data_IF_066444655207
#
_entry.id   IF_066444655207
#
_cell.length_a   1.000
_cell.length_b   1.000
_cell.length_c   1.000
_cell.angle_alpha   90.00
_cell.angle_beta   90.00
_cell.angle_gamma   90.00
#
_symmetry.space_group_name_H-M   'P 1'
#
loop_
_entity.id
_entity.type
_entity.pdbx_description
1 polymer ?
#
# COMPACT_ATOMS: atom_id res chain seq x y z
N UNK A 1 1.18 -5.59 5.20
CA UNK A 1 0.71 -5.76 3.40
C UNK A 1 1.68 -4.86 2.36
N UNK A 2 1.76 -4.75 0.97
CA UNK A 2 2.69 -4.77 0.45
C UNK A 2 1.66 -4.06 -0.92
N UNK A 3 1.54 -2.97 -0.89
CA UNK A 3 0.58 -2.16 -1.61
C UNK A 3 1.52 -1.52 -2.62
N UNK A 4 1.07 -1.80 -4.45
CA UNK A 4 1.93 -0.53 -5.25
C UNK A 4 0.49 0.30 -5.78
N UNK A 5 0.76 1.41 -5.49
CA UNK A 5 0.01 2.85 -5.76
C UNK A 5 0.53 3.11 -6.81
N UNK A 6 -0.33 3.58 -8.06
CA UNK A 6 -0.45 4.46 -9.35
C UNK A 6 -1.46 5.09 -9.07
N UNK A 7 -1.15 6.65 -9.60
CA UNK A 7 -1.33 7.54 -9.53
C UNK A 7 -2.29 7.59 -10.90
N UNK A 8 -3.81 7.54 -11.52
CA UNK A 8 -3.98 7.55 -12.46
C UNK A 8 -5.33 8.14 -13.19
N UNK A 9 -5.03 8.72 -14.52
CA UNK A 9 -6.39 8.99 -14.90
C UNK A 9 -7.50 8.57 -15.32
N UNK A 10 -7.18 6.98 -15.63
CA UNK A 10 -8.58 6.34 -15.16
C UNK A 10 -8.05 4.80 -15.40
N UNK A 11 -8.52 3.74 -14.59
CA UNK A 11 -8.21 2.47 -14.84
C UNK A 11 -9.45 1.55 -14.95
N UNK A 12 -9.50 0.81 -15.29
CA UNK A 12 -10.51 -0.38 -15.52
C UNK A 12 -9.96 -1.91 -15.65
N UNK A 13 -10.70 -2.74 -14.98
CA UNK A 13 -10.24 -4.73 -15.06
C UNK A 13 -11.69 -5.15 -15.67
N UNK A 14 -10.86 -6.11 -16.03
CA UNK A 14 -12.35 -7.01 -16.72
C UNK A 14 -11.75 -8.28 -16.45
N UNK A 15 -12.79 -9.31 -16.45
CA UNK A 15 -12.65 -10.82 -16.63
C UNK A 15 -13.53 -11.30 -17.70
N UNK A 16 -12.80 -12.53 -17.69
CA UNK A 16 -13.36 -13.45 -18.97
C UNK A 16 -13.66 -12.22 -20.27
N UNK A 17 -12.70 -11.54 -20.62
CA UNK A 17 -13.10 -10.14 -21.74
C UNK A 17 -14.84 -8.93 -21.07
N UNK A 18 -15.14 -9.36 -19.99
CA UNK A 18 -16.25 -8.58 -19.40
C UNK A 18 -15.69 -7.24 -18.67
N UNK A 19 -16.05 -6.13 -18.66
CA UNK A 19 -15.45 -5.42 -18.12
C UNK A 19 -16.44 -5.60 -16.26
N UNK A 20 -15.51 -5.65 -15.38
CA UNK A 20 -15.88 -5.96 -14.12
C UNK A 20 -16.07 -4.19 -13.28
N UNK A 21 -15.29 -3.58 -13.79
CA UNK A 21 -15.23 -2.63 -12.50
C UNK A 21 -14.25 -1.47 -13.33
N UNK A 22 -14.66 -0.11 -13.46
CA UNK A 22 -13.96 1.35 -14.01
C UNK A 22 -13.67 2.10 -12.83
N UNK A 23 -13.08 2.90 -13.20
CA UNK A 23 -12.65 4.02 -12.44
C UNK A 23 -11.75 5.82 -13.10
N UNK A 24 -12.34 6.59 -12.96
CA UNK A 24 -12.11 8.09 -13.57
C UNK A 24 -10.47 8.23 -12.87
N UNK A 25 -10.45 9.55 -12.70
CA UNK A 25 -9.14 10.05 -11.97
C UNK A 25 -9.35 9.51 -10.46
N UNK A 26 -7.62 8.68 -10.11
CA UNK A 26 -7.85 8.20 -8.68
C UNK A 26 -6.52 7.44 -8.48
N UNK A 27 -6.86 6.20 -8.58
CA UNK A 27 -5.54 5.48 -7.59
C UNK A 27 -5.78 4.06 -8.29
N UNK A 28 -4.70 3.41 -8.44
CA UNK A 28 -5.14 1.78 -8.81
C UNK A 28 -4.05 1.47 -7.61
N UNK A 29 -4.87 0.50 -6.95
CA UNK A 29 -3.89 -0.22 -6.18
C UNK A 29 -3.56 -2.00 -6.17
N UNK A 30 -2.40 -2.40 -6.27
CA UNK A 30 -2.36 -3.46 -6.32
C UNK A 30 -1.85 -4.19 -4.81
N UNK A 31 -2.53 -5.17 -4.07
CA UNK A 31 -2.21 -5.19 -3.03
C UNK A 31 -2.28 -6.56 -2.68
N UNK A 32 -1.17 -7.13 -2.35
CA UNK A 32 -0.15 -8.05 -1.60
C UNK A 32 -0.78 -8.19 0.06
N UNK A 33 -1.04 -9.66 0.37
CA UNK A 33 -1.06 -9.64 1.81
C UNK A 33 -0.02 -10.84 2.46
N UNK A 34 0.45 -10.23 3.47
CA UNK A 34 1.28 -11.69 4.17
C UNK A 34 0.94 -12.01 5.12
N UNK A 35 0.96 -13.49 5.47
CA UNK A 35 0.61 -13.99 6.88
C UNK A 35 0.54 -13.04 8.35
N UNK A 36 1.42 -11.80 8.35
CA UNK A 36 1.33 -11.58 9.46
C UNK A 36 1.19 -10.20 9.75
N UNK A 37 0.16 -9.94 8.68
CA UNK A 37 -0.93 -8.30 8.30
C UNK A 37 -1.80 -8.71 9.45
N UNK A 38 -1.80 -7.60 10.00
CA UNK A 38 -2.64 -7.36 11.06
C UNK A 38 -3.49 -6.13 10.95
N UNK A 39 -4.76 -5.82 11.68
CA UNK A 39 -5.16 -4.68 11.52
C UNK A 39 -5.10 -3.33 12.10
N UNK A 40 -3.56 -3.12 12.57
CA UNK A 40 -2.68 -2.01 12.40
C UNK A 40 -2.00 -1.53 11.22
N UNK A 41 -1.75 -3.01 10.65
CA UNK A 41 -1.60 -2.59 9.30
C UNK A 41 -1.81 -1.96 8.16
N UNK A 42 -3.31 -2.59 8.46
CA UNK A 42 -4.54 -2.35 7.25
C UNK A 42 -4.85 -1.06 7.96
N UNK A 43 -5.30 -0.33 8.93
CA UNK A 43 -5.51 0.80 9.04
C UNK A 43 -4.56 1.99 8.83
N UNK A 44 -2.77 1.51 9.17
CA UNK A 44 -1.90 2.45 8.71
C UNK A 44 -2.46 2.79 6.91
N UNK A 45 -2.69 1.43 6.07
CA UNK A 45 -2.46 1.72 5.18
C UNK A 45 -3.77 2.29 4.17
N UNK A 46 -4.69 1.77 4.89
CA UNK A 46 -6.02 3.19 4.57
C UNK A 46 -6.05 4.43 4.67
N UNK A 47 -5.02 4.73 6.17
CA UNK A 47 -5.17 6.22 6.32
C UNK A 47 -4.24 6.66 5.26
N UNK A 48 -2.73 6.22 5.04
CA UNK A 48 -1.72 6.13 4.29
C UNK A 48 -2.42 6.66 2.50
N UNK A 49 -3.15 5.54 2.06
CA UNK A 49 -3.63 5.91 0.81
C UNK A 49 -4.68 7.05 0.69
N UNK A 50 -5.27 7.49 1.67
CA UNK A 50 -6.38 8.41 1.30
C UNK A 50 -6.15 9.53 1.69
N UNK A 51 -4.97 9.86 2.63
CA UNK A 51 -4.45 11.33 2.41
C UNK A 51 -3.03 11.40 1.99
N UNK A 52 -2.39 10.50 1.33
CA UNK A 52 -1.26 10.82 0.48
C UNK A 52 -1.33 11.91 -0.65
N UNK A 53 -0.66 13.19 -0.66
CA UNK A 53 -0.86 14.47 -1.27
C UNK A 53 0.04 13.97 -2.84
N UNK A 54 -0.43 12.94 -3.84
CA UNK A 54 0.14 12.85 -4.94
C UNK A 54 -0.11 13.72 -6.35
N UNK A 55 -1.30 14.03 -5.86
CA UNK A 55 -2.54 14.95 -6.92
C UNK A 55 -2.01 16.70 -6.82
N UNK A 56 -1.67 17.02 -8.10
CA UNK A 56 -1.68 18.36 -8.64
C UNK A 56 -2.46 19.36 -8.05
N UNK A 57 -1.98 20.44 -7.32
CA UNK A 57 -2.61 21.56 -7.24
C UNK A 57 -2.96 22.55 -8.26
N UNK A 58 -3.44 23.61 -7.71
CA UNK A 58 -3.74 24.50 -9.28
C UNK A 58 -2.06 25.24 -9.74
N UNK A 59 -1.05 25.06 -9.15
CA UNK A 59 0.23 25.75 -9.04
C UNK A 59 1.08 24.57 -9.62
N UNK A 60 0.74 23.63 -10.23
CA UNK A 60 1.37 22.02 -10.43
C UNK A 60 2.37 21.19 -9.39
N UNK A 61 2.22 21.75 -8.29
CA UNK A 61 2.51 20.99 -7.35
C UNK A 61 1.97 20.01 -6.44
N UNK A 62 2.19 18.73 -6.64
CA UNK A 62 1.56 17.30 -5.57
C UNK A 62 1.81 17.92 -4.37
N UNK A 63 0.21 18.16 -3.70
CA UNK A 63 -0.19 18.97 -3.04
C UNK A 63 -1.58 18.07 -2.40
N UNK A 64 -2.03 17.82 -3.10
CA UNK A 64 -3.38 17.17 -2.91
C UNK A 64 -3.84 15.54 -2.97
N UNK A 65 -4.55 15.56 -1.90
CA UNK A 65 -4.67 14.03 -1.81
C UNK A 65 -6.27 13.63 -2.64
N UNK A 66 -6.27 11.88 -3.10
CA UNK A 66 -7.71 11.75 -3.85
C UNK A 66 -8.92 12.30 -2.91
N UNK A 67 -8.74 12.20 -1.54
CA UNK A 67 -10.09 13.11 -1.01
C UNK A 67 -10.27 14.42 -1.39
N UNK A 68 -9.55 15.14 -1.69
CA UNK A 68 -9.18 16.44 -2.04
C UNK A 68 -9.51 17.13 -3.42
N UNK A 69 -9.26 15.85 -4.50
CA UNK A 69 -9.84 16.09 -5.90
C UNK A 69 -10.55 15.25 -6.33
N UNK A 70 -11.54 14.84 -5.12
CA UNK A 70 -12.81 13.74 -5.20
C UNK A 70 -12.78 12.46 -6.04
N UNK A 71 -11.58 11.87 -6.33
CA UNK A 71 -11.08 10.62 -7.03
C UNK A 71 -11.58 9.61 -6.70
N UNK A 72 -11.13 8.45 -7.26
CA UNK A 72 -11.95 7.07 -6.99
C UNK A 72 -10.59 6.22 -6.95
N UNK A 73 -10.62 4.75 -6.16
CA UNK A 73 -9.51 4.04 -6.30
C UNK A 73 -10.44 2.05 -6.89
N UNK A 74 -9.45 1.88 -7.52
CA UNK A 74 -9.26 0.66 -7.92
C UNK A 74 -8.56 -0.41 -7.46
N UNK A 75 -8.97 -1.14 -6.75
CA UNK A 75 -8.18 -2.21 -5.45
C UNK A 75 -8.18 -3.38 -6.45
N UNK A 76 -7.23 -3.91 -6.63
CA UNK A 76 -6.85 -5.34 -7.37
C UNK A 76 -6.22 -5.99 -6.52
N UNK A 77 -6.51 -7.84 -6.09
CA UNK A 77 -5.60 -7.97 -4.99
C UNK A 77 -4.26 -8.47 -5.81
N UNK A 78 -3.13 -9.10 -5.66
CA UNK A 78 -1.85 -9.03 -5.91
C UNK A 78 -1.01 -9.98 -5.19
N UNK A 79 -1.26 -10.89 -5.02
CA UNK A 79 -0.45 -12.21 -4.08
C UNK A 79 0.78 -11.89 -4.65
N UNK A 80 1.34 -11.85 -6.22
CA UNK A 80 2.89 -11.88 -6.38
C UNK A 80 3.70 -10.96 -5.82
N UNK A 81 2.86 -10.08 -5.21
CA UNK A 81 3.63 -8.97 -4.46
C UNK A 81 4.82 -9.65 -3.44
N UNK A 82 4.74 -10.53 -3.08
CA UNK A 82 5.21 -11.22 -1.80
C UNK A 82 6.04 -12.33 -2.46
N UNK A 83 6.50 -12.44 -4.10
CA UNK A 83 7.31 -13.22 -4.90
C UNK A 83 8.57 -13.46 -3.92
N UNK A 84 9.38 -14.53 -3.64
CA UNK A 84 11.18 -14.60 -3.56
C UNK A 84 11.69 -14.70 -4.64
N UNK A 85 12.16 -14.29 -5.07
CA UNK A 85 13.10 -14.16 -6.55
C UNK A 85 14.97 -14.40 -6.22
N UNK A 86 15.01 -15.11 -5.20
CA UNK A 86 16.54 -14.81 -4.59
C UNK A 86 17.24 -16.37 -5.37
N UNK A 87 16.60 -18.06 -5.72
CA UNK A 87 16.97 -18.52 -5.65
C UNK A 87 16.28 -18.88 -7.48
N UNK A 88 16.84 -19.40 -8.18
CA UNK A 88 16.49 -19.83 -9.67
C UNK A 88 15.57 -18.65 -10.65
N UNK A 89 15.03 -18.68 -11.58
CA UNK A 89 13.82 -18.26 -12.37
C UNK A 89 12.81 -18.34 -11.91
N UNK A 90 12.27 -19.28 -11.20
CA UNK A 90 10.65 -19.41 -10.72
C UNK A 90 10.52 -18.69 -9.47
N UNK A 91 9.53 -17.68 -9.59
CA UNK A 91 9.34 -16.75 -8.03
C UNK A 91 9.10 -18.29 -7.58
N UNK A 92 9.03 -18.06 -5.83
CA UNK A 92 8.28 -18.30 -5.00
C UNK A 92 7.38 -18.03 -4.03
N UNK A 93 6.31 -18.04 -3.67
CA UNK A 93 5.11 -17.51 -2.76
C UNK A 93 4.55 -17.91 -1.70
N UNK A 94 5.63 -18.24 -1.04
CA UNK A 94 5.54 -18.85 0.59
C UNK A 94 5.78 -17.65 1.37
N UNK A 95 5.72 -16.21 1.05
CA UNK A 95 5.30 -15.54 2.17
C UNK A 95 4.24 -14.42 1.69
N UNK A 96 3.11 -14.88 0.78
CA UNK A 96 1.87 -14.43 0.55
C UNK A 96 0.86 -15.30 2.07
N UNK A 97 0.07 -14.55 2.20
CA UNK A 97 -0.98 -14.93 3.15
C UNK A 97 -1.68 -16.33 2.68
N UNK A 98 -2.18 -17.34 2.99
CA UNK A 98 -3.16 -18.58 2.70
C UNK A 98 -4.14 -17.72 1.43
N UNK A 99 -4.93 -18.55 1.18
CA UNK A 99 -6.04 -17.80 -0.19
C UNK A 99 -7.33 -17.89 0.91
N UNK A 100 -7.43 -18.23 1.95
CA UNK A 100 -8.76 -17.91 2.70
C UNK A 100 -8.71 -16.66 3.46
N UNK A 101 -7.28 -16.51 4.24
CA UNK A 101 -7.10 -15.57 5.31
C UNK A 101 -7.12 -14.07 4.48
N UNK A 102 -6.69 -14.32 3.11
CA UNK A 102 -6.01 -13.15 2.32
C UNK A 102 -7.33 -12.43 1.62
N UNK A 103 -8.19 -13.46 1.01
CA UNK A 103 -9.27 -12.98 0.21
C UNK A 103 -10.80 -12.14 1.70
N UNK A 104 -10.37 -12.69 2.61
CA UNK A 104 -11.11 -12.39 3.84
C UNK A 104 -10.64 -10.70 4.87
N UNK A 105 -9.07 -10.54 4.72
CA UNK A 105 -8.33 -9.47 5.14
C UNK A 105 -8.72 -8.29 3.65
N UNK A 106 -8.04 -9.10 2.40
CA UNK A 106 -8.33 -7.96 1.55
C UNK A 106 -10.01 -7.29 1.28
N UNK A 107 -11.10 -8.18 1.74
CA UNK A 107 -12.69 -7.93 2.02
C UNK A 107 -12.68 -6.83 3.27
N UNK A 108 -12.45 -7.07 4.01
CA UNK A 108 -11.96 -5.97 5.34
C UNK A 108 -11.68 -4.87 4.62
N UNK A 109 -10.43 -4.71 4.02
CA UNK A 109 -9.35 -3.69 3.68
C UNK A 109 -10.31 -2.73 3.07
N UNK A 110 -11.01 -3.55 1.51
CA UNK A 110 -11.66 -2.39 0.61
C UNK A 110 -12.77 -1.50 1.00
N UNK A 111 -13.38 -2.74 2.54
CA UNK A 111 -14.40 -2.09 2.93
C UNK A 111 -14.36 -0.73 4.01
N UNK A 112 -12.93 -0.42 4.86
CA UNK A 112 -12.59 0.34 4.93
C UNK A 112 -12.05 1.85 4.08
N UNK A 113 -11.84 0.96 2.91
CA UNK A 113 -11.37 2.77 2.15
C UNK A 113 -12.87 2.42 1.86
N UNK A 114 -13.79 1.91 1.37
CA UNK A 114 -15.55 2.42 1.04
C UNK A 114 -15.70 3.24 1.99
N UNK A 115 -15.41 3.35 3.19
CA UNK A 115 -15.65 4.44 4.06
C UNK A 115 -15.06 5.63 3.86
N UNK A 116 -13.93 6.15 3.12
CA UNK A 116 -13.41 7.22 3.02
C UNK A 116 -13.61 7.91 1.53
N UNK A 117 -13.21 6.79 0.14
CA UNK A 117 -13.00 6.90 -0.63
C UNK A 117 -14.26 5.70 -1.03
N UNK A 118 -14.46 6.77 -2.68
CA UNK A 118 -14.99 5.50 -3.34
C UNK A 118 -14.30 4.44 -4.24
N UNK A 119 -14.79 3.04 -3.85
CA UNK A 119 -13.80 2.22 -4.28
C UNK A 119 -14.19 1.30 -4.63
N UNK A 120 -13.84 0.55 -5.96
CA UNK A 120 -14.44 -0.56 -6.70
C UNK A 120 -13.38 -1.67 -6.86
N UNK A 121 -13.71 -2.41 -7.18
CA UNK A 121 -12.45 -3.92 -6.82
C UNK A 121 -12.76 -4.98 -8.00
N UNK A 122 -11.49 -5.57 -8.04
CA UNK A 122 -11.66 -6.79 -9.07
C UNK A 122 -12.48 -8.12 -8.23
N UNK A 123 -12.12 -9.12 -8.47
CA UNK A 123 -12.87 -10.54 -7.95
C UNK A 123 -11.41 -11.36 -7.81
N UNK A 124 -11.00 -11.26 -6.18
CA UNK A 124 -9.96 -11.86 -5.97
C UNK A 124 -9.87 -13.70 -6.23
N UNK A 125 -8.77 -14.14 -6.82
CA UNK A 125 -8.32 -15.28 -7.25
C UNK A 125 -8.73 -15.23 -8.44
N UNK A 126 -9.58 -14.61 -9.08
CA UNK A 126 -9.81 -14.20 -11.00
C UNK A 126 -8.73 -14.07 -11.60
N UNK A 127 -8.76 -14.33 -12.78
CA UNK A 127 -7.53 -13.71 -14.19
C UNK A 127 -8.01 -12.84 -14.26
N UNK A 128 -7.23 -11.35 -14.11
CA UNK A 128 -7.93 -10.41 -14.40
C UNK A 128 -7.21 -9.37 -15.40
N UNK A 129 -7.70 -8.94 -16.60
CA UNK A 129 -6.85 -7.93 -17.36
C UNK A 129 -7.18 -6.41 -16.92
N UNK A 130 -5.89 -5.86 -16.26
CA UNK A 130 -6.30 -4.28 -15.54
C UNK A 130 -6.06 -3.67 -16.40
N UNK A 131 -5.95 -2.71 -16.68
CA UNK A 131 -5.70 -1.24 -17.49
C UNK A 131 -5.68 -0.24 -17.40
N UNK A 132 -4.70 0.58 -17.31
CA UNK A 132 -5.01 2.13 -16.88
C UNK A 132 -3.39 2.75 -17.60
N UNK A 133 -4.31 4.08 -17.75
CA UNK A 133 -3.29 5.44 -18.09
C UNK A 133 -2.64 6.41 -16.38
N UNK A 134 -1.40 5.22 -16.02
CA UNK A 134 -0.56 5.59 -15.13
C UNK A 134 0.04 7.61 -15.18
N UNK A 135 -0.85 8.45 -14.40
CA UNK A 135 -0.75 9.81 -14.63
C UNK A 135 0.98 10.59 -13.90
N UNK A 136 1.71 10.58 -14.63
CA UNK A 136 2.71 11.83 -13.93
C UNK A 136 4.13 10.98 -14.99
N UNK A 137 4.38 9.73 -14.88
CA UNK A 137 4.10 8.85 -14.03
C UNK A 137 4.55 8.90 -12.72
N UNK A 138 3.29 8.47 -11.64
CA UNK A 138 3.06 8.40 -10.50
C UNK A 138 3.00 7.13 -9.61
N UNK A 139 4.07 6.04 -9.26
CA UNK A 139 4.36 5.00 -8.62
C UNK A 139 4.86 4.77 -7.73
N UNK A 140 4.34 4.52 -6.44
CA UNK A 140 4.57 4.32 -4.98
C UNK A 140 4.42 3.20 -4.72
N UNK A 141 5.06 2.40 -3.50
CA UNK A 141 5.74 1.02 -3.07
C UNK A 141 5.40 0.97 -1.34
N UNK A 142 3.83 0.99 -1.10
CA UNK A 142 3.76 1.05 0.38
C UNK A 142 3.84 -0.19 1.31
N UNK A 143 4.66 -0.37 1.25
CA UNK A 143 5.38 -1.89 3.20
C UNK A 143 4.73 -1.58 3.92
N UNK A 144 4.30 -1.96 4.88
CA UNK A 144 3.16 -1.65 6.32
C UNK A 144 4.23 -1.84 7.11
N UNK A 145 5.24 -3.27 6.81
CA UNK A 145 6.36 -3.62 7.59
C UNK A 145 7.53 -2.55 7.66
N UNK A 146 7.64 -2.40 6.80
CA UNK A 146 9.35 -1.10 6.78
C UNK A 146 8.57 0.14 6.68
N UNK A 147 7.51 0.87 7.62
CA UNK A 147 7.74 2.09 7.87
C UNK A 147 8.72 2.96 8.55
N UNK A 148 8.90 4.10 7.69
CA UNK A 148 10.40 4.67 8.15
C UNK A 148 9.99 5.32 9.51
N UNK A 149 8.76 5.01 10.27
CA UNK A 149 9.12 5.43 12.00
C UNK A 149 9.31 4.85 12.62
N UNK A 150 9.57 3.64 12.36
CA UNK A 150 10.10 2.53 13.26
C UNK A 150 12.02 2.45 13.12
N UNK A 151 12.17 2.98 12.24
CA UNK A 151 13.88 3.13 12.25
C UNK A 151 14.63 4.19 12.43
N UNK A 152 13.38 5.33 12.48
CA UNK A 152 13.83 6.40 13.59
C UNK A 152 13.22 6.18 14.94
N UNK A 153 12.91 5.65 15.29
CA UNK A 153 12.26 5.09 16.75
C UNK A 153 13.70 3.86 17.39
N UNK A 154 13.92 3.56 16.77
CA UNK A 154 15.10 2.50 16.96
C UNK A 154 16.60 3.29 16.60
N UNK A 155 16.77 4.29 16.10
CA UNK A 155 18.16 4.81 16.14
C UNK A 155 18.05 6.27 17.53
N UNK A 156 16.71 6.92 17.89
CA UNK A 156 16.62 7.32 19.06
C UNK A 156 16.71 7.03 20.20
N UNK A 157 16.17 5.33 20.21
CA UNK A 157 16.67 4.47 21.48
C UNK A 157 17.93 4.76 22.13
N UNK A 158 19.11 4.32 20.65
CA UNK A 158 20.45 3.72 20.67
C UNK A 158 20.77 4.73 20.93
N UNK A 159 20.78 6.37 20.41
CA UNK A 159 21.30 7.21 20.85
C UNK A 159 20.65 7.86 21.81
N UNK A 160 19.65 7.96 22.58
CA UNK A 160 19.57 8.61 23.83
C UNK A 160 20.05 7.35 24.73
N UNK A 161 20.04 6.36 24.73
CA UNK A 161 20.90 4.86 25.81
C UNK A 161 22.39 5.60 25.21
N UNK A 162 22.85 5.94 24.95
CA UNK A 162 24.76 6.39 24.13
C UNK A 162 24.90 7.58 25.40
N UNK A 163 23.40 8.40 25.11
CA UNK A 163 23.71 9.32 25.63
C UNK A 163 23.92 9.30 27.07
N UNK A 164 23.07 8.53 27.94
CA UNK A 164 22.68 8.34 29.23
C UNK A 164 24.05 7.57 30.00
N UNK A 165 24.70 6.48 29.38
CA UNK A 165 25.81 6.06 29.67
C UNK A 165 26.96 6.70 29.78
N UNK A 166 27.10 7.84 29.01
CA UNK A 166 28.24 8.92 28.75
C UNK A 166 28.27 9.43 30.07
N UNK A 167 27.53 10.27 30.45
CA UNK A 167 27.49 11.24 31.47
C UNK A 167 27.51 10.22 33.29
N UNK A 168 27.39 8.84 33.15
CA UNK A 168 27.68 7.97 34.65
C UNK A 168 28.89 7.86 34.42
N UNK A 169 29.69 8.15 33.90
CA UNK A 169 31.26 7.37 34.18
C UNK A 169 32.17 9.19 34.09
N UNK A 170 31.77 10.49 34.44
CA UNK A 170 32.25 11.52 34.62
C UNK A 170 31.74 11.67 36.11
N UNK A 171 31.62 11.15 36.89
CA UNK A 171 31.64 11.33 38.56
C UNK A 171 32.33 10.34 39.14
N UNK A 172 33.24 9.97 39.18
CA UNK A 172 34.41 9.17 39.90
C UNK A 172 35.49 9.37 40.14
N UNK A 173 36.61 10.88 40.21
CA UNK A 173 37.64 11.19 40.69
C UNK A 173 37.23 11.95 41.84
#
# INVERSE_FOLDING_TARGET
MKIVIQRVKRAQVSIDQQLRSSIGQGLLLLVGIGPDDSQEDMDYAVRKIVNMRIFSDAEGKMNLSIKDIGGEVLSISQFTLHADTKKGNRPAFVKAAPPEMASNFYDAFNLALQQEVPTRTGIFGADMQVELINDGPVTIILDTKNRWEEVWKGVWTLVFKLLIFSDSAAMNV
#
